data_IF_907925195831
#
_entry.id   IF_907925195831
#
_cell.length_a   1.000
_cell.length_b   1.000
_cell.length_c   1.000
_cell.angle_alpha   90.00
_cell.angle_beta   90.00
_cell.angle_gamma   90.00
#
_symmetry.space_group_name_H-M   'P 1'
#
loop_
_entity.id
_entity.type
_entity.pdbx_description
1 polymer ?
#
# COMPACT_ATOMS: atom_id res chain seq x y z
N UNK A 1 -5.74 -42.46 -24.83
CA UNK A 1 -7.24 -41.61 -24.34
C UNK A 1 -7.52 -42.57 -22.83
N UNK A 2 -8.09 -43.44 -22.89
CA UNK A 2 -7.92 -44.74 -22.07
C UNK A 2 -7.26 -44.94 -20.54
N UNK A 3 -5.85 -44.91 -20.93
CA UNK A 3 -5.05 -44.59 -20.01
C UNK A 3 -4.80 -43.52 -18.61
N UNK A 4 -4.75 -42.30 -19.47
CA UNK A 4 -4.81 -41.04 -18.93
C UNK A 4 -5.85 -40.52 -17.90
N UNK A 5 -7.17 -40.89 -18.64
CA UNK A 5 -8.44 -41.02 -17.64
C UNK A 5 -8.27 -41.81 -16.12
N UNK A 6 -7.83 -43.21 -16.41
CA UNK A 6 -7.49 -44.12 -15.25
C UNK A 6 -6.10 -43.52 -14.46
N UNK A 7 -5.22 -43.08 -14.64
CA UNK A 7 -4.24 -42.20 -13.77
C UNK A 7 -5.05 -40.76 -13.17
N UNK A 8 -5.76 -40.43 -13.98
CA UNK A 8 -6.47 -39.12 -13.35
C UNK A 8 -7.42 -39.51 -11.97
N UNK A 9 -8.35 -40.48 -12.40
CA UNK A 9 -9.41 -41.06 -11.58
C UNK A 9 -8.31 -41.30 -10.54
N UNK A 10 -7.16 -41.93 -10.26
CA UNK A 10 -6.71 -42.65 -9.13
C UNK A 10 -5.65 -41.35 -8.77
N UNK A 11 -5.53 -40.17 -8.43
CA UNK A 11 -5.00 -39.29 -7.89
C UNK A 11 -5.49 -38.79 -7.02
N UNK A 12 -4.69 -38.73 -6.04
CA UNK A 12 -5.71 -38.22 -4.74
C UNK A 12 -6.34 -36.87 -4.35
N UNK A 13 -5.58 -36.02 -5.27
CA UNK A 13 -6.49 -34.77 -5.15
C UNK A 13 -7.26 -34.60 -6.36
N UNK A 14 -7.52 -35.57 -7.02
CA UNK A 14 -8.40 -35.34 -7.97
C UNK A 14 -9.88 -36.23 -7.59
N UNK A 15 -9.48 -37.24 -6.84
CA UNK A 15 -10.79 -37.59 -6.04
C UNK A 15 -11.36 -37.15 -4.75
N UNK A 16 -10.30 -36.07 -3.95
CA UNK A 16 -10.38 -34.91 -3.00
C UNK A 16 -11.26 -33.92 -3.49
N UNK A 17 -11.31 -33.82 -4.97
CA UNK A 17 -12.06 -32.94 -5.77
C UNK A 17 -13.44 -33.28 -5.86
N UNK A 18 -13.41 -34.51 -6.31
CA UNK A 18 -14.87 -35.06 -6.60
C UNK A 18 -15.38 -35.00 -5.63
N UNK A 19 -14.74 -35.82 -4.15
CA UNK A 19 -15.57 -36.28 -3.04
C UNK A 19 -16.39 -35.14 -2.55
N UNK A 20 -16.15 -33.72 -3.03
CA UNK A 20 -16.93 -32.44 -2.48
C UNK A 20 -17.99 -31.80 -3.68
N UNK A 21 -18.11 -32.97 -4.84
CA UNK A 21 -18.77 -32.25 -5.84
C UNK A 21 -19.98 -32.75 -5.62
N UNK A 22 -20.91 -31.85 -4.73
CA UNK A 22 -22.52 -32.39 -5.12
C UNK A 22 -23.16 -31.65 -6.18
N UNK A 23 -22.36 -30.78 -6.76
CA UNK A 23 -23.17 -29.70 -7.84
C UNK A 23 -22.26 -29.76 -9.46
N UNK A 24 -22.12 -31.11 -9.98
CA UNK A 24 -22.26 -30.95 -11.08
C UNK A 24 -21.00 -30.09 -11.83
N UNK A 25 -20.95 -29.67 -13.08
CA UNK A 25 -19.89 -28.69 -13.96
C UNK A 25 -19.18 -27.92 -13.23
N UNK A 26 -20.46 -27.16 -12.47
CA UNK A 26 -20.06 -25.68 -11.31
C UNK A 26 -19.17 -26.03 -9.88
N UNK A 27 -19.72 -27.33 -9.36
CA UNK A 27 -18.65 -27.48 -8.32
C UNK A 27 -16.82 -27.34 -8.79
N UNK A 28 -17.08 -28.40 -9.80
CA UNK A 28 -15.39 -28.41 -10.24
C UNK A 28 -14.81 -27.28 -10.95
N UNK A 29 -15.65 -26.01 -11.17
CA UNK A 29 -14.81 -25.07 -11.53
C UNK A 29 -14.22 -24.12 -10.59
N UNK A 30 -15.41 -24.16 -9.35
CA UNK A 30 -14.64 -23.08 -8.03
C UNK A 30 -13.24 -23.20 -8.00
N UNK A 31 -12.61 -24.26 -7.98
CA UNK A 31 -11.17 -24.28 -7.38
C UNK A 31 -10.19 -23.44 -8.50
N UNK A 32 -10.60 -23.72 -9.56
CA UNK A 32 -9.42 -23.11 -11.07
C UNK A 32 -9.96 -21.46 -10.96
N UNK A 33 -11.10 -20.80 -10.07
CA UNK A 33 -11.27 -19.72 -10.05
C UNK A 33 -10.54 -19.37 -8.91
N UNK A 34 -11.22 -20.00 -7.92
CA UNK A 34 -10.86 -19.46 -6.47
C UNK A 34 -9.54 -19.29 -6.37
N UNK A 35 -8.59 -19.99 -6.73
CA UNK A 35 -6.89 -20.09 -6.66
C UNK A 35 -6.59 -19.47 -7.01
N UNK A 36 -6.64 -19.23 -8.76
CA UNK A 36 -5.71 -17.88 -8.95
C UNK A 36 -6.77 -16.51 -8.68
N UNK A 37 -7.64 -16.37 -7.90
CA UNK A 37 -8.39 -15.15 -7.46
C UNK A 37 -7.87 -14.79 -6.03
N UNK A 38 -7.64 -15.63 -5.33
CA UNK A 38 -7.25 -15.59 -3.84
C UNK A 38 -5.81 -15.25 -3.84
N UNK A 39 -4.86 -15.89 -4.87
CA UNK A 39 -3.61 -15.36 -5.41
C UNK A 39 -3.47 -14.41 -6.00
N UNK A 40 -4.13 -13.84 -6.57
CA UNK A 40 -4.23 -12.49 -7.70
C UNK A 40 -4.26 -11.11 -5.98
N UNK A 41 -5.16 -11.45 -5.70
CA UNK A 41 -5.83 -10.52 -4.11
C UNK A 41 -4.72 -10.78 -3.28
N UNK A 42 -4.25 -11.60 -2.89
CA UNK A 42 -3.37 -11.48 -1.80
C UNK A 42 -1.83 -10.89 -2.47
N UNK A 43 -1.28 -11.51 -3.60
CA UNK A 43 -0.18 -10.11 -3.84
C UNK A 43 -0.55 -9.11 -4.46
N UNK A 44 -1.72 -8.82 -5.00
CA UNK A 44 -2.17 -7.65 -5.22
C UNK A 44 -2.08 -6.83 -4.29
N UNK A 45 -2.54 -7.11 -3.13
CA UNK A 45 -2.46 -6.47 -1.73
C UNK A 45 -1.57 -6.05 -1.17
N UNK A 46 -0.49 -7.00 -0.73
CA UNK A 46 1.06 -6.92 -1.03
C UNK A 46 1.64 -6.24 -1.22
N UNK A 47 1.50 -6.72 -2.62
CA UNK A 47 2.52 -5.72 -3.69
C UNK A 47 1.77 -3.73 -3.50
N UNK A 48 0.79 -4.14 -3.66
CA UNK A 48 0.37 -1.93 -3.26
C UNK A 48 0.66 -1.43 -2.09
N UNK A 49 0.68 -2.65 -0.86
CA UNK A 49 0.53 -2.00 0.39
C UNK A 49 1.87 -1.50 0.53
N UNK A 50 3.02 -2.03 -0.17
CA UNK A 50 4.75 -1.63 -0.46
C UNK A 50 4.56 -1.16 -1.42
N UNK A 51 4.26 -0.57 -2.29
CA UNK A 51 4.63 -0.09 -4.04
C UNK A 51 3.94 1.39 -4.00
N UNK A 52 3.55 1.57 -3.01
CA UNK A 52 3.14 3.19 -2.54
C UNK A 52 2.28 4.04 -3.84
N UNK A 53 2.15 3.18 -4.91
CA UNK A 53 1.82 4.59 -6.16
C UNK A 53 0.62 5.15 -6.12
N UNK A 54 -0.24 4.60 -5.55
CA UNK A 54 -1.17 5.49 -5.02
C UNK A 54 -1.65 6.53 -4.20
N UNK A 55 -0.30 6.55 -3.01
CA UNK A 55 0.23 7.26 -2.51
C UNK A 55 0.63 8.82 -2.61
N UNK A 56 1.14 8.67 -3.77
CA UNK A 56 2.08 9.78 -4.57
C UNK A 56 0.86 11.28 -4.22
N UNK A 57 0.99 12.55 -3.48
CA UNK A 57 1.09 13.46 -3.29
C UNK A 57 0.94 14.10 -5.11
N UNK A 58 -0.30 14.42 -5.50
CA UNK A 58 0.17 15.03 -6.76
C UNK A 58 -0.23 16.60 -6.80
N UNK A 59 1.38 17.30 -6.24
CA UNK A 59 1.50 18.79 -6.23
C UNK A 59 0.99 19.17 -7.08
N UNK A 60 0.93 19.11 -8.23
CA UNK A 60 0.21 19.93 -9.36
C UNK A 60 -1.34 20.04 -9.56
N UNK A 61 -2.06 19.34 -8.79
CA UNK A 61 -3.39 18.82 -8.82
C UNK A 61 -4.00 19.30 -7.12
N UNK A 62 -3.10 19.03 -6.35
CA UNK A 62 -4.04 19.38 -5.13
C UNK A 62 -3.59 20.54 -4.23
N UNK A 63 -2.60 20.84 -4.73
CA UNK A 63 -2.00 21.85 -4.03
C UNK A 63 -1.89 23.19 -4.50
N UNK A 64 -3.39 24.60 -4.31
CA UNK A 64 -3.10 25.77 -4.72
C UNK A 64 -1.77 26.51 -4.71
N UNK A 65 -1.16 26.84 -5.69
CA UNK A 65 0.02 27.71 -5.79
C UNK A 65 -0.23 29.37 -5.97
N UNK A 66 -0.56 29.65 -4.83
CA UNK A 66 -0.66 31.17 -5.13
C UNK A 66 1.06 32.21 -4.75
N UNK A 67 1.48 32.77 -5.53
CA UNK A 67 2.34 33.38 -4.98
C UNK A 67 1.82 34.81 -4.51
N UNK A 68 2.02 34.77 -3.31
CA UNK A 68 1.64 36.29 -2.70
C UNK A 68 2.98 36.98 -2.18
N UNK A 69 2.40 38.21 -2.34
CA UNK A 69 3.80 39.22 -1.93
C UNK A 69 4.48 39.16 -0.60
N UNK A 70 5.25 37.86 -0.33
CA UNK A 70 6.05 37.29 1.23
C UNK A 70 6.73 38.87 1.33
N UNK A 71 6.17 39.41 2.36
CA UNK A 71 6.81 40.79 2.76
C UNK A 71 8.13 40.19 4.10
N UNK A 72 7.66 39.22 4.51
CA UNK A 72 8.58 38.56 5.53
C UNK A 72 9.49 37.54 5.00
N UNK A 73 10.95 38.16 5.58
CA UNK A 73 11.97 37.12 5.04
C UNK A 73 12.23 36.36 6.32
N UNK A 74 12.54 34.69 5.89
CA UNK A 74 13.60 34.35 6.56
C UNK A 74 14.63 34.50 7.21
N UNK A 75 15.21 34.73 8.60
CA UNK A 75 15.76 35.07 8.91
C UNK A 75 16.43 33.72 10.21
N UNK A 76 17.85 33.07 9.64
CA UNK A 76 18.88 32.08 10.64
C UNK A 76 18.49 32.88 12.19
N UNK A 77 18.07 32.25 13.26
CA UNK A 77 18.37 32.57 14.39
C UNK A 77 19.40 32.11 15.65
N UNK A 78 19.99 30.75 14.48
CA UNK A 78 21.26 30.66 14.93
C UNK A 78 21.90 29.24 14.43
N UNK A 79 22.63 27.74 15.17
CA UNK A 79 23.04 27.04 14.63
C UNK A 79 23.56 26.63 15.89
N UNK A 80 23.18 25.01 15.99
CA UNK A 80 23.64 24.31 17.02
C UNK A 80 24.61 22.99 16.85
N UNK A 81 25.72 23.00 16.62
CA UNK A 81 26.85 22.05 16.59
C UNK A 81 27.06 21.00 17.44
N UNK A 82 28.21 20.13 17.29
CA UNK A 82 28.54 18.92 18.34
C UNK A 82 27.69 18.74 19.55
N UNK A 83 26.31 18.85 19.16
CA UNK A 83 25.53 18.18 20.02
C UNK A 83 25.82 16.53 20.43
N UNK A 84 26.06 16.12 21.54
CA UNK A 84 26.09 14.47 21.83
C UNK A 84 24.78 14.06 22.27
N UNK A 85 23.81 14.90 22.75
CA UNK A 85 22.23 13.96 22.76
C UNK A 85 21.85 13.41 21.82
N UNK A 86 20.79 12.49 21.86
CA UNK A 86 20.58 11.97 20.85
C UNK A 86 19.68 12.67 20.05
N UNK A 87 19.15 13.66 20.68
CA UNK A 87 17.69 14.62 20.58
C UNK A 87 17.90 16.14 20.43
N UNK A 88 17.69 16.68 19.24
CA UNK A 88 17.45 18.17 19.81
C UNK A 88 17.20 18.38 20.76
N UNK A 89 17.38 19.52 21.66
CA UNK A 89 16.37 20.20 22.55
C UNK A 89 14.93 21.10 22.29
N UNK A 90 14.28 20.78 22.24
CA UNK A 90 12.98 21.15 21.36
C UNK A 90 12.11 20.95 20.41
N UNK A 91 12.81 19.37 19.64
CA UNK A 91 12.45 18.68 18.43
C UNK A 91 10.78 18.96 18.04
N UNK A 92 10.20 19.27 16.97
CA UNK A 92 9.00 19.29 16.92
C UNK A 92 8.47 18.33 16.07
N UNK A 93 9.03 16.92 15.93
CA UNK A 93 8.97 15.82 15.42
C UNK A 93 7.47 15.14 15.66
N UNK A 94 7.66 15.32 16.44
CA UNK A 94 6.03 14.35 17.00
C UNK A 94 4.98 15.81 17.11
N UNK A 95 5.45 16.95 17.21
CA UNK A 95 4.30 17.65 16.85
C UNK A 95 4.62 19.51 16.09
N UNK A 96 4.78 19.25 14.99
CA UNK A 96 5.18 19.71 14.09
C UNK A 96 4.49 21.31 13.86
N UNK A 97 3.15 21.08 14.20
CA UNK A 97 2.23 22.70 13.56
C UNK A 97 2.30 23.16 15.16
N UNK A 98 3.00 22.79 16.00
CA UNK A 98 2.74 23.76 17.30
C UNK A 98 3.61 25.31 16.87
N UNK A 99 4.25 25.46 16.11
CA UNK A 99 5.22 26.48 15.92
C UNK A 99 4.54 27.51 14.34
N UNK A 100 4.06 26.48 13.67
CA UNK A 100 3.18 27.06 12.51
C UNK A 100 2.17 28.16 12.73
N UNK A 101 2.22 29.65 12.40
CA UNK A 101 1.53 30.43 12.38
C UNK A 101 1.33 30.72 11.10
N UNK A 102 -0.45 31.29 11.02
CA UNK A 102 -0.74 31.28 9.49
C UNK A 102 -0.10 33.15 9.13
N UNK A 103 0.71 33.01 8.18
CA UNK A 103 1.19 33.81 7.32
C UNK A 103 0.10 34.73 6.65
N UNK A 104 -0.29 36.05 7.30
CA UNK A 104 -1.26 36.86 6.03
C UNK A 104 -0.11 37.03 4.98
N UNK A 105 -1.21 37.25 4.01
CA UNK A 105 -0.58 37.38 2.00
C UNK A 105 -1.94 38.09 2.19
N UNK A 106 -1.31 39.52 2.07
CA UNK A 106 -2.12 40.61 0.94
C UNK A 106 -2.27 40.26 -0.54
#
# INVERSE_FOLDING_TARGET
>A
MLPLLAELSADPATMTLLAGSDSGAGGIAIPFIAGPAVFAAVYGGIYRYYRNTDKRHHFERETEVSVGNLRSGDRKVGENNRQQDRAMRGRNSTDHLQRVHRIAVD
#
